data_IF_558376306259
#
_entry.id   IF_558376306259
#
_cell.length_a   1.000
_cell.length_b   1.000
_cell.length_c   1.000
_cell.angle_alpha   90.00
_cell.angle_beta   90.00
_cell.angle_gamma   90.00
#
_symmetry.space_group_name_H-M   'P 1'
#
loop_
_entity.id
_entity.type
_entity.pdbx_description
1 polymer ?
#
# COMPACT_ATOMS: atom_id res chain seq x y z
N UNK A 1 24.94 8.53 1.74
CA UNK A 1 25.01 6.72 1.69
C UNK A 1 24.96 5.80 2.81
N UNK A 2 24.29 5.34 2.89
CA UNK A 2 23.69 4.30 4.12
C UNK A 2 24.86 3.53 4.19
N UNK A 3 25.00 3.55 5.66
CA UNK A 3 26.09 2.21 6.44
C UNK A 3 26.03 1.06 6.68
N UNK A 4 26.84 0.67 7.11
CA UNK A 4 26.51 -1.21 7.53
C UNK A 4 26.15 -1.06 8.98
N UNK A 5 26.36 0.07 9.84
CA UNK A 5 25.83 0.54 11.32
C UNK A 5 24.50 0.59 10.87
N UNK A 6 23.98 1.50 10.05
CA UNK A 6 22.31 2.18 10.13
C UNK A 6 21.56 0.80 9.19
N UNK A 7 22.04 -0.24 8.58
CA UNK A 7 21.20 -1.02 8.00
C UNK A 7 20.93 -2.01 8.81
N UNK A 8 21.97 -2.54 10.14
CA UNK A 8 21.64 -3.33 11.02
C UNK A 8 20.90 -2.90 11.86
N UNK A 9 20.87 -1.56 12.24
CA UNK A 9 20.07 -0.55 13.46
C UNK A 9 18.58 -0.60 12.71
N UNK A 10 18.39 -0.62 11.43
CA UNK A 10 16.77 -0.04 10.72
C UNK A 10 16.33 -1.65 10.43
N UNK A 11 17.14 -2.74 10.29
CA UNK A 11 16.43 -4.08 10.40
C UNK A 11 15.92 -4.33 11.99
N UNK A 12 17.26 -4.17 12.90
CA UNK A 12 16.59 -4.49 14.12
C UNK A 12 14.99 -3.50 14.65
N UNK A 13 15.34 -2.42 13.84
CA UNK A 13 13.70 -1.63 14.36
C UNK A 13 12.63 -2.14 13.79
N UNK A 14 12.33 -2.63 12.71
CA UNK A 14 11.77 -3.25 12.02
C UNK A 14 11.36 -4.74 12.24
N UNK A 15 11.97 -5.40 12.71
CA UNK A 15 12.55 -6.79 13.36
C UNK A 15 12.70 -7.68 12.30
N UNK A 16 13.04 -7.63 10.90
CA UNK A 16 13.46 -7.93 10.00
C UNK A 16 14.84 -9.27 10.11
N UNK A 17 14.66 -10.45 9.20
CA UNK A 17 15.98 -10.89 9.07
C UNK A 17 16.77 -10.83 8.13
N UNK A 18 17.35 -10.96 7.92
CA UNK A 18 18.82 -10.23 6.92
C UNK A 18 18.18 -11.23 5.46
N UNK A 19 17.76 -12.21 5.83
CA UNK A 19 17.28 -13.08 4.25
C UNK A 19 15.57 -12.15 3.97
N UNK A 20 15.18 -11.58 5.14
CA UNK A 20 14.18 -10.91 4.34
C UNK A 20 14.67 -9.40 3.68
N UNK A 21 15.33 -8.73 4.06
CA UNK A 21 15.94 -7.86 3.62
C UNK A 21 16.47 -7.70 2.49
N UNK A 22 17.38 -8.92 2.01
CA UNK A 22 17.90 -9.16 1.12
C UNK A 22 16.58 -9.56 0.05
N UNK A 23 15.83 -10.42 0.13
CA UNK A 23 14.63 -10.25 -0.79
C UNK A 23 13.67 -9.00 -1.39
N UNK A 24 13.67 -8.28 -0.24
CA UNK A 24 12.80 -7.19 -0.41
C UNK A 24 13.52 -6.06 -1.28
N UNK A 25 14.97 -6.13 -0.77
CA UNK A 25 16.22 -5.11 -1.72
C UNK A 25 16.65 -6.43 -3.35
N UNK A 26 16.42 -7.66 -3.72
CA UNK A 26 16.37 -7.87 -4.64
C UNK A 26 17.88 -8.24 -4.77
N UNK A 27 18.35 -8.63 -3.56
CA UNK A 27 19.90 -9.32 -3.88
C UNK A 27 20.33 -10.42 -2.85
N UNK A 28 21.22 -10.99 -3.34
CA UNK A 28 21.42 -12.22 -2.41
C UNK A 28 22.08 -12.51 -0.81
N UNK A 29 21.35 -13.48 -0.25
CA UNK A 29 21.67 -13.58 1.23
C UNK A 29 23.26 -13.10 1.31
N UNK A 30 23.72 -14.03 0.73
CA UNK A 30 25.51 -13.86 0.81
C UNK A 30 26.01 -12.12 0.82
N UNK A 31 25.44 -11.16 -0.55
CA UNK A 31 25.47 -9.93 -0.91
C UNK A 31 25.13 -9.22 0.93
N UNK A 32 24.11 -9.21 0.84
CA UNK A 32 23.65 -8.61 2.66
C UNK A 32 24.41 -8.68 3.81
N UNK A 33 25.09 -10.36 3.79
CA UNK A 33 26.20 -10.32 5.07
C UNK A 33 27.13 -10.05 4.51
N UNK A 34 28.04 -9.81 3.13
CA UNK A 34 28.85 -9.00 3.25
C UNK A 34 28.71 -7.40 3.75
N UNK A 35 27.47 -7.00 2.99
CA UNK A 35 27.70 -5.30 3.01
C UNK A 35 27.59 -5.12 4.58
N UNK A 36 26.34 -6.19 5.58
CA UNK A 36 26.08 -5.68 7.33
C UNK A 36 27.57 -5.61 7.89
N UNK A 37 29.03 -6.33 7.02
CA UNK A 37 29.96 -6.86 7.86
C UNK A 37 30.78 -5.84 7.16
N UNK A 38 30.96 -5.02 6.28
CA UNK A 38 31.61 -3.70 5.90
C UNK A 38 32.57 -4.45 4.62
N UNK A 39 32.03 -5.49 4.42
CA UNK A 39 33.13 -6.43 3.25
C UNK A 39 32.62 -6.11 1.69
N UNK A 40 33.99 -5.80 0.94
CA UNK A 40 33.70 -5.40 -0.53
C UNK A 40 33.16 -3.80 0.01
N UNK A 41 33.09 -3.20 -1.73
CA UNK A 41 32.45 -2.24 -2.08
C UNK A 41 31.11 -2.24 -2.59
N UNK A 42 30.14 -2.22 -2.18
CA UNK A 42 28.69 -2.34 -2.47
C UNK A 42 28.57 -1.18 -3.75
N UNK A 43 28.07 -1.93 -4.82
CA UNK A 43 27.56 -0.50 -5.91
C UNK A 43 26.33 0.45 -5.02
N UNK A 44 26.19 1.77 -5.49
CA UNK A 44 25.13 2.10 -5.25
C UNK A 44 24.21 2.31 -5.32
N UNK A 45 23.87 1.39 -6.67
CA UNK A 45 22.33 0.71 -6.94
C UNK A 45 21.87 -0.01 -6.20
N UNK A 46 22.90 -0.80 -5.24
CA UNK A 46 22.44 -1.85 -4.58
C UNK A 46 22.42 -1.45 -2.99
N UNK A 47 23.08 -0.22 -2.70
CA UNK A 47 23.03 0.46 -1.36
C UNK A 47 20.95 1.02 -1.51
N UNK A 48 20.66 1.89 -2.88
CA UNK A 48 19.43 2.43 -3.09
C UNK A 48 18.50 1.07 -2.69
N UNK A 49 18.53 0.36 -3.24
CA UNK A 49 17.48 -0.99 -3.62
C UNK A 49 17.28 -1.33 -1.49
N UNK A 50 18.80 -1.29 -0.90
CA UNK A 50 18.06 -1.59 0.34
C UNK A 50 17.56 -0.32 0.74
N UNK A 51 17.96 0.57 0.91
CA UNK A 51 17.41 1.85 1.39
C UNK A 51 15.92 1.79 1.27
N UNK A 52 15.62 2.20 0.08
CA UNK A 52 14.35 1.76 -0.41
C UNK A 52 13.40 1.10 0.27
N UNK A 53 13.97 -0.39 -0.03
CA UNK A 53 13.09 -1.36 0.93
C UNK A 53 12.99 -1.47 2.43
N UNK A 54 14.15 -0.68 3.40
CA UNK A 54 13.58 -0.03 4.52
C UNK A 54 13.31 1.03 4.58
N UNK A 55 12.73 2.52 3.50
CA UNK A 55 12.22 2.89 3.49
C UNK A 55 10.68 2.47 3.08
N UNK A 56 10.22 1.62 2.50
CA UNK A 56 8.83 0.61 2.21
C UNK A 56 8.50 0.35 3.72
N UNK A 57 9.45 -0.22 4.43
CA UNK A 57 8.85 -1.16 6.06
C UNK A 57 9.04 0.56 6.42
N UNK A 58 9.15 1.67 6.05
CA UNK A 58 8.89 2.77 6.68
C UNK A 58 10.18 3.35 7.72
N UNK A 59 11.21 2.84 8.21
CA UNK A 59 12.45 3.77 8.08
C UNK A 59 12.73 5.05 7.37
N UNK A 60 13.41 5.69 8.34
CA UNK A 60 14.40 6.56 7.93
C UNK A 60 15.46 6.81 8.10
N UNK A 61 16.16 7.09 7.40
CA UNK A 61 17.88 7.44 7.48
C UNK A 61 18.54 8.45 7.50
N UNK A 62 18.91 9.09 8.53
CA UNK A 62 19.93 10.56 8.35
C UNK A 62 21.65 9.99 9.11
N UNK A 63 21.95 11.47 8.45
CA UNK A 63 23.12 11.39 9.49
C UNK A 63 24.03 12.90 8.73
N UNK A 64 24.81 13.28 10.27
CA UNK A 64 25.72 14.41 9.72
C UNK A 64 27.19 14.22 10.07
N UNK A 65 28.16 15.07 10.26
CA UNK A 65 29.25 14.77 10.43
C UNK A 65 29.97 14.09 11.98
N UNK A 66 28.76 14.11 13.02
CA UNK A 66 28.71 13.70 14.24
C UNK A 66 27.83 12.62 14.49
N UNK A 67 26.69 12.38 13.82
CA UNK A 67 25.25 11.69 14.15
C UNK A 67 25.34 10.87 13.01
N UNK A 68 24.71 9.63 13.25
CA UNK A 68 24.37 8.71 12.63
C UNK A 68 22.74 8.33 12.99
N UNK A 69 21.38 8.58 12.24
CA UNK A 69 20.33 8.11 13.30
C UNK A 69 19.51 7.37 11.83
N UNK A 70 18.85 6.36 12.61
CA UNK A 70 17.78 5.59 12.18
C UNK A 70 16.54 5.51 12.81
N UNK A 71 15.21 6.34 11.97
CA UNK A 71 13.86 6.70 12.92
C UNK A 71 12.90 5.70 12.38
N UNK A 72 11.89 4.93 13.20
CA UNK A 72 10.53 4.33 12.94
C UNK A 72 9.39 4.83 12.98
N UNK A 73 9.06 5.70 11.69
CA UNK A 73 7.69 6.41 11.43
C UNK A 73 6.81 5.04 11.58
N UNK A 74 6.14 5.19 13.15
CA UNK A 74 5.17 4.34 13.05
C UNK A 74 3.70 4.25 12.17
N UNK A 75 3.64 5.37 11.88
CA UNK A 75 2.72 5.88 10.78
C UNK A 75 3.08 6.67 9.23
N UNK A 76 3.45 6.25 8.08
CA UNK A 76 3.46 6.64 6.88
C UNK A 76 2.41 6.92 6.40
N UNK A 77 2.22 8.77 6.20
CA UNK A 77 1.22 9.07 4.93
C UNK A 77 1.85 9.54 4.44
N UNK A 78 1.93 9.23 3.11
CA UNK A 78 2.25 9.68 2.12
C UNK A 78 1.33 11.66 1.66
N UNK A 79 2.41 12.35 0.98
CA UNK A 79 2.31 13.76 1.23
C UNK A 79 2.07 13.70 -0.28
N UNK A 80 0.50 14.01 -1.11
CA UNK A 80 0.13 14.00 -2.45
C UNK A 80 1.53 13.56 -3.77
N UNK A 81 1.74 12.00 -3.57
CA UNK A 81 2.30 11.56 -4.66
C UNK A 81 2.02 11.78 -6.26
N UNK A 82 2.33 12.09 -6.68
CA UNK A 82 1.85 11.31 -8.44
C UNK A 82 1.52 9.81 -8.62
N UNK A 83 -0.01 9.91 -8.31
CA UNK A 83 -0.58 8.47 -8.35
C UNK A 83 -0.28 7.28 -8.84
N UNK A 84 0.67 7.44 -9.97
CA UNK A 84 1.56 6.21 -10.04
C UNK A 84 2.60 5.34 -9.59
N UNK A 85 3.24 6.79 -8.96
CA UNK A 85 4.15 6.42 -8.05
C UNK A 85 3.43 5.81 -6.56
N UNK A 86 2.28 6.50 -6.41
CA UNK A 86 1.74 5.85 -4.85
C UNK A 86 0.97 4.43 -5.28
N UNK A 87 0.45 4.18 -6.41
CA UNK A 87 -0.22 3.32 -6.69
C UNK A 87 0.66 1.98 -6.89
N UNK A 88 2.37 2.17 -7.74
CA UNK A 88 3.20 1.25 -7.44
C UNK A 88 3.68 0.63 -5.95
N UNK A 89 3.51 1.98 -5.64
CA UNK A 89 4.32 1.56 -3.67
C UNK A 89 3.76 1.32 -2.98
N UNK A 90 2.25 0.82 -3.40
CA UNK A 90 0.58 -0.13 -2.65
C UNK A 90 1.10 -1.06 -3.11
N UNK A 91 1.08 -1.36 -4.12
CA UNK A 91 1.31 -2.74 -4.99
C UNK A 91 3.03 -3.52 -4.49
N UNK A 92 3.95 -3.13 -4.38
CA UNK A 92 5.08 -3.44 -3.87
C UNK A 92 5.08 -3.53 -2.20
N UNK A 93 3.79 -2.97 -1.45
CA UNK A 93 3.61 -3.03 0.09
C UNK A 93 3.06 -4.37 0.24
N UNK A 94 1.79 -4.59 -0.42
CA UNK A 94 1.12 -5.91 -0.51
C UNK A 94 1.55 -7.37 -1.51
N UNK A 95 2.93 -6.64 -2.31
CA UNK A 95 3.73 -8.10 -2.59
C UNK A 95 4.21 -8.64 -1.93
N UNK A 96 4.65 -10.14 -2.33
CA UNK A 96 5.05 -11.14 -1.53
C UNK A 96 6.59 -11.12 -0.62
N UNK A 97 6.86 -10.02 -1.17
CA UNK A 97 8.48 -9.61 -0.58
C UNK A 97 8.77 -8.05 0.21
N UNK A 98 7.60 -8.07 0.14
CA UNK A 98 7.16 -7.03 1.50
C UNK A 98 8.54 -7.10 2.85
N UNK A 99 8.73 -5.84 3.36
CA UNK A 99 9.60 -6.68 4.47
C UNK A 99 8.74 -6.37 5.82
N UNK A 100 7.28 -5.68 5.75
CA UNK A 100 6.39 -5.48 6.45
C UNK A 100 5.24 -6.17 5.64
N UNK A 101 4.80 -7.75 6.33
CA UNK A 101 3.56 -8.11 5.52
C UNK A 101 2.60 -7.36 6.11
N UNK A 102 1.80 -7.42 5.20
CA UNK A 102 0.35 -6.48 5.68
C UNK A 102 -0.75 -7.66 7.02
N UNK A 103 -0.96 -7.36 8.22
CA UNK A 103 -1.37 -7.80 8.64
C UNK A 103 -2.94 -7.70 8.58
N UNK A 104 -3.51 -6.14 8.18
CA UNK A 104 -4.76 -5.88 7.95
C UNK A 104 -4.64 -4.84 6.80
N UNK A 105 -5.15 -5.36 5.97
CA UNK A 105 -6.02 -4.40 4.76
C UNK A 105 -6.93 -3.74 4.64
N UNK A 106 -7.31 -2.68 5.02
CA UNK A 106 -8.20 -1.60 5.37
C UNK A 106 -9.06 -0.49 4.02
N UNK A 107 -10.07 -1.21 3.40
CA UNK A 107 -10.06 0.00 2.58
C UNK A 107 -11.41 0.83 2.84
N UNK A 108 -11.07 2.48 2.67
CA UNK A 108 -12.60 3.09 3.04
C UNK A 108 -12.67 4.26 1.75
N UNK A 109 -13.59 4.70 1.68
CA UNK A 109 -14.11 5.93 0.83
C UNK A 109 -14.35 7.08 1.49
N UNK A 110 -13.79 8.07 0.92
CA UNK A 110 -13.63 9.38 1.41
C UNK A 110 -14.32 10.69 0.27
N UNK A 111 -14.70 11.29 0.65
CA UNK A 111 -14.79 12.38 0.26
C UNK A 111 -14.28 13.56 -0.12
N UNK A 112 -14.13 14.49 -0.80
CA UNK A 112 -13.09 15.36 -1.35
C UNK A 112 -13.82 16.54 -2.17
N UNK A 113 -13.84 17.44 -2.01
CA UNK A 113 -14.15 18.79 -2.67
C UNK A 113 -14.06 19.72 -1.35
N UNK A 114 -14.06 21.57 -2.12
CA UNK A 114 -13.73 22.57 -1.27
C UNK A 114 -15.26 23.26 -2.63
N UNK A 115 -16.14 23.78 -1.49
CA UNK A 115 -17.35 24.62 -2.30
C UNK A 115 -16.52 25.70 -3.03
N UNK A 116 -16.30 25.50 -4.72
CA UNK A 116 -16.59 26.39 -5.37
C UNK A 116 -17.09 25.81 -6.35
N UNK A 117 -18.04 26.59 -6.91
CA UNK A 117 -19.07 26.43 -8.12
C UNK A 117 -19.75 25.23 -8.99
N UNK A 118 -20.47 24.53 -7.67
CA UNK A 118 -21.76 23.42 -7.66
C UNK A 118 -21.65 22.67 -8.91
N UNK A 119 -20.18 21.93 -8.78
CA UNK A 119 -20.22 20.92 -9.39
C UNK A 119 -20.06 19.51 -8.57
N UNK A 120 -19.95 18.28 -8.67
CA UNK A 120 -20.81 17.41 -7.45
C UNK A 120 -19.60 17.05 -6.33
N UNK A 121 -19.57 16.85 -4.95
CA UNK A 121 -19.15 16.20 -4.24
C UNK A 121 -17.99 14.84 -4.64
N UNK A 122 -16.50 15.09 -5.19
CA UNK A 122 -16.50 13.84 -5.55
C UNK A 122 -15.82 12.64 -4.05
N UNK A 123 -15.66 10.92 -4.81
CA UNK A 123 -15.57 10.33 -3.76
C UNK A 123 -13.66 9.74 -4.09
N UNK A 124 -13.15 9.17 -2.80
CA UNK A 124 -11.82 8.44 -3.54
C UNK A 124 -11.67 7.40 -2.86
N UNK A 125 -11.45 6.43 -3.41
CA UNK A 125 -11.41 5.42 -3.17
C UNK A 125 -9.61 5.35 -1.95
N UNK A 126 -9.56 4.91 -0.81
CA UNK A 126 -8.35 4.96 0.05
C UNK A 126 -7.98 3.49 0.82
N UNK A 127 -6.97 3.48 1.54
CA UNK A 127 -6.39 2.52 1.39
C UNK A 127 -5.59 2.87 3.25
N UNK A 128 -5.88 2.02 4.14
CA UNK A 128 -4.92 1.69 5.02
C UNK A 128 -4.70 0.35 5.17
N UNK A 129 -3.27 0.28 5.43
CA UNK A 129 -2.15 -0.85 5.35
C UNK A 129 -1.91 -1.12 6.85
N UNK A 130 -2.02 -2.15 7.79
CA UNK A 130 -1.47 -2.47 9.00
C UNK A 130 -0.68 -3.36 9.14
N UNK A 131 0.32 -3.55 9.44
CA UNK A 131 1.39 -4.26 10.23
C UNK A 131 1.92 -3.81 11.86
N UNK A 132 2.40 -5.05 11.75
CA UNK A 132 2.61 -5.07 13.39
C UNK A 132 3.32 -3.99 14.03
N UNK A 133 4.27 -3.20 13.47
CA UNK A 133 4.87 -2.12 14.14
C UNK A 133 4.75 -1.10 13.52
N UNK A 134 3.66 -0.71 12.32
CA UNK A 134 3.85 0.24 11.45
C UNK A 134 2.03 0.55 10.40
N UNK A 135 1.92 1.76 10.30
CA UNK A 135 0.66 2.03 9.85
C UNK A 135 0.56 2.89 8.52
N UNK A 136 0.08 2.32 7.68
CA UNK A 136 0.11 3.31 6.26
C UNK A 136 -1.16 4.06 5.49
N UNK A 137 -1.44 5.06 5.74
CA UNK A 137 -2.27 5.89 5.23
C UNK A 137 -2.12 6.38 3.96
N UNK A 138 -3.00 5.65 3.07
CA UNK A 138 -3.43 6.38 1.57
C UNK A 138 -4.55 6.58 1.68
N UNK A 139 -4.54 7.86 1.87
CA UNK A 139 -5.94 8.87 1.66
C UNK A 139 -5.91 9.96 0.80
N UNK A 140 -4.49 10.72 0.97
CA UNK A 140 -4.17 11.77 -0.07
C UNK A 140 -4.13 11.31 -1.40
N UNK A 141 -4.05 10.28 -1.79
CA UNK A 141 -4.09 9.43 -2.93
C UNK A 141 -5.10 9.93 -4.16
N UNK A 142 -5.19 10.28 -5.61
CA UNK A 142 -6.17 10.18 -6.18
C UNK A 142 -6.59 9.32 -7.04
N UNK A 143 -7.38 7.90 -6.13
CA UNK A 143 -8.06 6.80 -6.46
C UNK A 143 -9.31 7.52 -7.06
N UNK A 144 -9.62 7.33 -8.02
CA UNK A 144 -10.79 7.28 -8.80
C UNK A 144 -11.16 6.52 -9.47
N UNK A 145 -12.92 6.67 -10.32
CA UNK A 145 -13.34 6.04 -11.60
C UNK A 145 -13.31 7.20 -12.39
N UNK A 146 -12.94 7.96 -12.97
CA UNK A 146 -13.34 8.80 -13.22
C UNK A 146 -12.77 8.35 -15.06
N UNK A 147 -11.86 7.74 -14.93
CA UNK A 147 -11.14 7.19 -16.05
C UNK A 147 -10.60 5.89 -16.83
N UNK A 148 -10.65 5.45 -17.43
CA UNK A 148 -10.02 4.05 -17.58
C UNK A 148 -8.55 3.65 -16.68
N UNK A 149 -7.29 5.09 -16.43
CA UNK A 149 -5.93 4.70 -16.07
C UNK A 149 -6.06 4.69 -14.53
N UNK A 150 -7.42 5.68 -14.01
CA UNK A 150 -7.65 5.80 -12.68
C UNK A 150 -8.78 4.27 -12.04
N UNK A 151 -9.29 3.54 -13.11
CA UNK A 151 -10.15 2.45 -12.66
C UNK A 151 -9.02 1.57 -12.62
N UNK A 152 -8.08 1.59 -13.73
CA UNK A 152 -7.05 0.36 -13.68
C UNK A 152 -6.20 0.45 -12.68
N UNK A 153 -5.81 1.37 -11.94
CA UNK A 153 -4.65 2.05 -10.26
C UNK A 153 -5.75 1.02 -9.66
N UNK A 154 -6.99 1.34 -9.27
CA UNK A 154 -8.16 0.60 -8.17
C UNK A 154 -8.31 -0.79 -8.23
N UNK A 155 -8.27 -1.41 -9.69
CA UNK A 155 -8.64 -3.20 -9.89
C UNK A 155 -7.64 -3.54 -9.44
N UNK A 156 -5.98 -2.50 -10.10
CA UNK A 156 -4.89 -2.87 -9.84
C UNK A 156 -4.38 -3.65 -8.60
N UNK A 157 -4.28 -2.38 -7.58
CA UNK A 157 -4.49 -2.95 -6.28
C UNK A 157 -5.29 -3.86 -5.53
N UNK A 158 -6.42 -3.12 -5.53
CA UNK A 158 -7.89 -4.64 -5.28
C UNK A 158 -7.31 -5.83 -5.66
N UNK A 159 -6.91 -6.09 -6.80
CA UNK A 159 -6.28 -7.91 -7.26
C UNK A 159 -5.35 -8.17 -6.05
N UNK A 160 -4.28 -7.09 -6.36
CA UNK A 160 -3.38 -7.45 -5.55
C UNK A 160 -3.73 -8.15 -3.75
N UNK A 161 -4.28 -6.83 -3.77
CA UNK A 161 -5.10 -6.92 -1.72
C UNK A 161 -5.70 -8.49 -1.52
N UNK A 162 -7.01 -8.57 -2.89
CA UNK A 162 -7.77 -9.98 -2.91
C UNK A 162 -6.50 -11.21 -2.90
N UNK A 163 -5.74 -10.77 -3.80
CA UNK A 163 -4.82 -11.97 -3.96
C UNK A 163 -3.99 -12.85 -3.36
N UNK A 164 -3.25 -11.38 -2.19
CA UNK A 164 -2.50 -11.81 -1.30
C UNK A 164 -2.76 -11.94 0.01
N UNK A 165 -4.15 -10.86 0.46
CA UNK A 165 -4.30 -10.90 1.36
C UNK A 165 -5.93 -11.19 1.98
N UNK A 166 -6.63 -11.79 1.53
CA UNK A 166 -8.19 -11.87 1.24
C UNK A 166 -8.23 -12.46 2.50
N UNK A 167 -7.84 -13.38 3.58
CA UNK A 167 -8.11 -13.23 5.09
C UNK A 167 -7.99 -12.18 5.78
N UNK A 168 -7.16 -11.15 5.74
CA UNK A 168 -6.76 -9.84 6.25
C UNK A 168 -7.73 -8.70 5.66
N UNK A 169 -8.17 -8.90 4.29
CA UNK A 169 -9.44 -7.68 4.15
C UNK A 169 -10.45 -7.52 4.42
N UNK A 170 -10.22 -5.79 4.78
CA UNK A 170 -11.66 -5.20 5.25
C UNK A 170 -12.15 -4.22 4.67
N UNK A 171 -13.25 -3.53 4.77
CA UNK A 171 -13.73 -2.33 4.34
C UNK A 171 -14.88 -1.20 5.56
N UNK A 172 -14.64 0.04 5.43
CA UNK A 172 -15.54 0.78 5.90
C UNK A 172 -16.80 0.90 5.58
N UNK A 173 -18.28 0.42 5.85
CA UNK A 173 -19.67 0.51 5.28
C UNK A 173 -19.81 2.27 4.66
N UNK A 174 -19.45 3.18 5.73
CA UNK A 174 -19.44 4.59 5.90
C UNK A 174 -18.60 5.52 4.98
N UNK A 175 -19.58 6.07 3.85
CA UNK A 175 -18.38 7.49 3.29
C UNK A 175 -18.16 8.43 4.15
N UNK A 176 -16.64 8.36 4.40
CA UNK A 176 -16.12 9.20 5.25
C UNK A 176 -15.92 10.53 5.24
N UNK A 177 -16.08 11.76 5.97
CA UNK A 177 -15.37 13.40 5.93
C UNK A 177 -14.01 13.49 5.49
N UNK A 178 -13.56 14.22 4.45
CA UNK A 178 -12.35 14.50 4.10
C UNK A 178 -11.38 14.49 5.53
N UNK A 179 -10.60 12.95 5.28
CA UNK A 179 -9.73 12.72 6.41
C UNK A 179 -8.73 13.45 6.53
N UNK A 180 -7.98 14.19 4.86
CA UNK A 180 -7.06 15.01 4.98
C UNK A 180 -6.72 16.20 5.04
N UNK A 181 -8.08 17.03 5.53
CA UNK A 181 -7.97 18.42 6.63
C UNK A 181 -7.85 17.33 7.98
N UNK A 182 -7.61 16.66 8.71
CA UNK A 182 -6.91 16.02 9.76
C UNK A 182 -5.56 15.89 9.84
N UNK A 183 -5.05 16.05 10.81
CA UNK A 183 -3.65 15.74 11.33
C UNK A 183 -3.82 13.89 11.27
N UNK A 184 -2.31 13.53 11.33
CA UNK A 184 -1.81 11.94 11.29
C UNK A 184 -2.72 11.08 12.13
N UNK A 185 -2.92 11.67 13.60
CA UNK A 185 -2.88 11.01 14.66
C UNK A 185 -4.81 11.17 14.65
N UNK A 186 -5.13 12.40 14.46
CA UNK A 186 -6.70 12.44 14.15
C UNK A 186 -6.83 11.38 13.24
N UNK A 187 -6.36 11.26 11.71
CA UNK A 187 -6.96 10.89 10.76
C UNK A 187 -7.22 8.87 10.96
N UNK A 188 -6.07 8.58 11.79
CA UNK A 188 -5.74 7.31 11.86
C UNK A 188 -6.82 6.71 13.09
N UNK A 189 -6.72 7.47 14.09
CA UNK A 189 -8.17 7.83 15.61
C UNK A 189 -9.49 7.72 14.93
N UNK A 190 -9.85 8.45 14.36
CA UNK A 190 -11.36 8.19 13.14
C UNK A 190 -11.03 7.17 12.29
N UNK A 191 -10.41 6.35 11.54
CA UNK A 191 -10.21 5.19 10.84
C UNK A 191 -10.61 3.61 11.75
N UNK A 192 -10.01 3.98 13.23
CA UNK A 192 -10.03 2.99 13.96
C UNK A 192 -11.29 2.72 14.97
N UNK A 193 -12.15 4.20 14.59
CA UNK A 193 -13.49 4.58 15.54
C UNK A 193 -14.38 3.42 14.36
N UNK A 194 -14.33 3.58 13.71
CA UNK A 194 -15.24 2.92 12.63
C UNK A 194 -15.22 1.45 12.58
N UNK A 195 -16.47 0.89 12.27
CA UNK A 195 -16.46 -0.67 12.46
C UNK A 195 -15.90 -1.38 10.64
N UNK A 196 -14.62 -2.27 11.35
CA UNK A 196 -14.08 -3.02 9.86
C UNK A 196 -15.02 -4.31 9.95
N UNK A 197 -15.24 -4.42 8.56
CA UNK A 197 -16.25 -5.42 7.22
C UNK A 197 -15.28 -6.69 6.90
N UNK A 198 -15.36 -7.83 6.93
CA UNK A 198 -14.55 -8.70 6.37
C UNK A 198 -15.21 -8.56 4.97
N UNK A 199 -14.26 -7.93 4.01
CA UNK A 199 -14.55 -7.95 2.69
C UNK A 199 -14.18 -9.98 1.78
N UNK A 200 -15.38 -9.94 1.59
CA UNK A 200 -15.71 -11.53 0.93
C UNK A 200 -15.98 -11.22 -0.76
N UNK A 201 -16.26 -10.41 -0.89
CA UNK A 201 -15.85 -9.76 -2.90
C UNK A 201 -15.79 -8.42 -2.63
N UNK A 202 -15.09 -7.84 -3.93
CA UNK A 202 -14.55 -6.78 -4.05
C UNK A 202 -15.73 -5.83 -4.65
N UNK A 203 -17.34 -6.11 -5.19
CA UNK A 203 -18.08 -5.50 -5.58
C UNK A 203 -18.92 -5.13 -4.59
N UNK A 204 -18.54 -5.89 -2.98
CA UNK A 204 -19.42 -5.18 -1.74
C UNK A 204 -18.61 -3.57 -1.06
N UNK A 205 -17.66 -3.71 -1.81
CA UNK A 205 -16.99 -2.19 -1.37
C UNK A 205 -16.93 -0.74 -2.53
N UNK A 206 -16.98 -1.78 -3.47
CA UNK A 206 -17.00 -1.02 -4.78
C UNK A 206 -18.47 -0.22 -5.31
N UNK A 207 -19.19 -1.06 -4.87
CA UNK A 207 -20.68 -0.27 -4.82
C UNK A 207 -21.38 0.69 -3.86
N UNK A 208 -20.56 0.98 -3.58
CA UNK A 208 -19.80 2.63 -2.43
C UNK A 208 -19.57 3.26 -2.75
N UNK A 209 -19.33 3.79 -4.11
CA UNK A 209 -18.55 4.56 -4.61
C UNK A 209 -18.91 4.85 -6.43
N UNK A 210 -19.38 3.60 -6.79
CA UNK A 210 -18.98 3.28 -8.26
C UNK A 210 -19.86 1.96 -8.03
N UNK A 211 -19.99 1.54 -9.38
CA UNK A 211 -20.83 0.46 -10.28
C UNK A 211 -20.53 -0.71 -10.69
N UNK A 212 -19.85 -2.11 -9.55
CA UNK A 212 -18.91 -3.27 -10.09
C UNK A 212 -19.37 -3.58 -11.78
N UNK A 213 -20.86 -3.88 -11.83
CA UNK A 213 -21.50 -4.72 -13.17
C UNK A 213 -20.99 -3.37 -14.41
N UNK A 214 -21.38 -2.36 -13.97
CA UNK A 214 -21.01 -1.54 -14.80
C UNK A 214 -19.26 -1.36 -15.43
N UNK A 215 -18.63 -0.93 -14.55
CA UNK A 215 -16.93 -1.03 -14.44
C UNK A 215 -16.34 -2.20 -15.15
N UNK A 216 -17.38 -3.28 -15.04
CA UNK A 216 -17.13 -5.05 -15.56
C UNK A 216 -17.16 -4.77 -17.03
N UNK A 217 -18.22 -4.28 -17.44
CA UNK A 217 -18.93 -3.91 -18.59
C UNK A 217 -18.15 -2.98 -19.47
N UNK A 218 -17.73 -1.91 -18.53
CA UNK A 218 -16.73 -1.42 -19.89
C UNK A 218 -16.05 -1.63 -19.71
N UNK A 219 -14.84 -2.18 -18.76
CA UNK A 219 -13.14 -2.59 -18.53
C UNK A 219 -12.68 -4.01 -19.20
N UNK A 220 -13.57 -4.83 -18.41
CA UNK A 220 -12.92 -6.43 -18.65
C UNK A 220 -12.76 -6.38 -20.12
N UNK A 221 -13.40 -6.22 -21.29
CA UNK A 221 -12.88 -6.44 -22.39
C UNK A 221 -11.79 -5.54 -23.18
N UNK A 222 -11.14 -4.74 -22.66
CA UNK A 222 -9.97 -4.17 -22.77
C UNK A 222 -8.65 -4.84 -22.59
N UNK A 223 -7.69 -5.05 -23.03
CA UNK A 223 -6.97 -5.97 -23.07
C UNK A 223 -5.94 -5.54 -22.20
N UNK A 224 -5.87 -6.04 -21.08
CA UNK A 224 -4.22 -5.56 -20.41
C UNK A 224 -4.92 -5.51 -19.24
N UNK A 225 -6.31 -4.98 -18.93
CA UNK A 225 -7.09 -3.93 -18.06
C UNK A 225 -7.28 -4.57 -16.27
N UNK A 226 -6.57 -4.33 -15.43
CA UNK A 226 -6.59 -5.31 -14.49
C UNK A 226 -7.39 -5.85 -13.91
N UNK A 227 -8.48 -5.45 -14.50
CA UNK A 227 -10.26 -5.14 -14.01
C UNK A 227 -10.24 -6.86 -14.14
N UNK A 228 -9.88 -7.28 -15.64
CA UNK A 228 -9.96 -8.38 -15.91
C UNK A 228 -9.84 -9.68 -14.97
N UNK A 229 -8.67 -9.38 -14.90
CA UNK A 229 -7.80 -10.41 -13.84
C UNK A 229 -8.38 -10.51 -12.28
N UNK A 230 -8.80 -9.05 -11.53
CA UNK A 230 -8.93 -8.93 -11.04
C UNK A 230 -10.97 -10.09 -10.72
N UNK A 231 -11.66 -9.44 -11.64
CA UNK A 231 -12.63 -10.43 -12.31
C UNK A 231 -12.78 -12.01 -12.26
N UNK A 232 -11.90 -12.54 -13.08
CA UNK A 232 -11.29 -13.62 -13.08
C UNK A 232 -11.29 -14.77 -11.93
N UNK A 233 -10.01 -13.63 -11.08
CA UNK A 233 -9.67 -14.43 -9.70
C UNK A 233 -10.92 -14.44 -8.99
N UNK A 234 -12.23 -13.23 -8.52
CA UNK A 234 -13.22 -13.39 -7.98
C UNK A 234 -13.97 -14.38 -8.39
N UNK A 235 -14.35 -14.72 -9.45
CA UNK A 235 -15.31 -15.58 -10.27
C UNK A 235 -15.31 -17.19 -9.88
N UNK A 236 -13.40 -17.22 -9.48
CA UNK A 236 -12.90 -18.39 -9.38
C UNK A 236 -13.48 -19.07 -7.86
N UNK A 237 -13.80 -18.19 -7.05
CA UNK A 237 -14.18 -18.12 -6.00
C UNK A 237 -15.60 -17.80 -5.23
N UNK A 238 -16.31 -17.78 -5.87
CA UNK A 238 -17.65 -18.00 -5.98
C UNK A 238 -18.14 -19.08 -5.93
N UNK A 239 -19.14 -19.60 -4.90
CA UNK A 239 -19.59 -20.92 -4.52
C UNK A 239 -20.78 -21.35 -5.57
N UNK A 240 -19.97 -21.71 -7.27
CA UNK A 240 -20.78 -21.96 -8.56
C UNK A 240 -19.82 -23.15 -9.84
N UNK A 241 -18.87 -22.95 -9.32
CA UNK A 241 -17.99 -23.62 -11.07
C UNK A 241 -17.08 -24.66 -9.99
N UNK A 242 -18.08 -25.85 -9.46
CA UNK A 242 -17.91 -27.20 -9.11
C UNK A 242 -18.88 -27.85 -9.04
N UNK A 243 -19.39 -27.85 -10.08
CA UNK A 243 -20.42 -28.88 -10.44
C UNK A 243 -20.20 -29.16 -11.16
#
# INVERSE_FOLDING_TARGET
MIKAGQIRAARALVGAKQLDLAKASGISLATMNNIERGIGDPRASTLGAIEGALNDAGITIAGDPCTETVTLNVLYRPKIYETLLASQKILKILGPNSLNAADQVVFFVRRCGEEANGVVEGVRMCLLVRSKDRNLLFDKINLSVENVARAAEIAGVMLAAFALHRNNLSYIENILDDTTTLDDVDALSRLRAEKWISMQHPKEFIDYFSNWNDLVERYVSHPGHPLNDLHELVSKFEPGDLA
#
